data_IF_763183363412
#
_entry.id   IF_763183363412
#
_cell.length_a   1.000
_cell.length_b   1.000
_cell.length_c   1.000
_cell.angle_alpha   90.00
_cell.angle_beta   90.00
_cell.angle_gamma   90.00
#
_symmetry.space_group_name_H-M   'P 1'
#
loop_
_entity.id
_entity.type
_entity.pdbx_description
1 polymer ?
#
# COMPACT_ATOMS: atom_id res chain seq x y z
N UNK A 1 -10.41 -52.34 -15.03
CA UNK A 1 -9.85 -51.55 -13.40
C UNK A 1 -8.59 -50.74 -14.16
N UNK A 2 -8.72 -49.52 -14.06
CA UNK A 2 -8.08 -48.47 -13.27
C UNK A 2 -7.08 -48.22 -12.70
N UNK A 3 -6.26 -47.68 -13.41
CA UNK A 3 -6.21 -46.37 -13.24
C UNK A 3 -5.04 -45.18 -14.51
N UNK A 4 -5.02 -44.04 -14.94
CA UNK A 4 -4.68 -43.52 -15.89
C UNK A 4 -3.63 -42.55 -15.22
N UNK A 5 -2.48 -42.50 -15.73
CA UNK A 5 -1.15 -41.64 -15.84
C UNK A 5 -2.23 -40.54 -15.19
N UNK A 6 -1.97 -39.69 -14.35
CA UNK A 6 -2.53 -38.29 -13.85
C UNK A 6 -0.96 -37.13 -14.23
N UNK A 7 -1.62 -37.12 -15.51
CA UNK A 7 -0.77 -35.75 -15.76
C UNK A 7 -0.65 -34.79 -14.94
N UNK A 8 0.62 -34.63 -13.66
CA UNK A 8 0.62 -33.43 -12.99
C UNK A 8 0.79 -31.94 -13.90
N UNK A 9 0.04 -31.43 -14.89
CA UNK A 9 0.26 -30.13 -15.51
C UNK A 9 -0.22 -29.07 -14.17
N UNK A 10 0.97 -29.11 -13.67
CA UNK A 10 1.55 -27.98 -12.58
C UNK A 10 1.17 -26.97 -12.93
N UNK A 11 -0.33 -26.13 -13.11
CA UNK A 11 -0.56 -24.46 -13.34
C UNK A 11 0.58 -24.16 -12.59
N UNK A 12 0.88 -23.34 -13.46
CA UNK A 12 1.92 -21.93 -13.51
C UNK A 12 0.33 -20.74 -13.13
N UNK A 13 0.42 -20.69 -11.92
CA UNK A 13 -0.02 -19.33 -11.86
C UNK A 13 0.70 -18.21 -11.88
N UNK A 14 0.69 -17.64 -12.91
CA UNK A 14 1.25 -16.06 -13.48
C UNK A 14 0.23 -15.33 -12.14
N UNK A 15 1.11 -15.11 -11.24
CA UNK A 15 1.02 -13.82 -10.30
C UNK A 15 1.63 -12.99 -10.75
N UNK A 16 1.23 -12.30 -12.36
CA UNK A 16 1.42 -11.09 -12.53
C UNK A 16 1.61 -10.18 -11.70
N UNK A 17 2.61 -9.98 -10.70
CA UNK A 17 2.16 -8.71 -9.37
C UNK A 17 1.42 -7.31 -9.77
N UNK A 18 0.71 -6.89 -9.10
CA UNK A 18 0.23 -5.42 -9.62
C UNK A 18 1.08 -4.91 -8.43
N UNK A 19 2.53 -4.84 -9.17
CA UNK A 19 3.73 -3.72 -8.65
C UNK A 19 4.14 -2.69 -9.38
N UNK A 20 3.90 -2.99 -10.90
CA UNK A 20 5.02 -2.59 -11.79
C UNK A 20 4.64 -0.80 -11.85
N UNK A 21 3.81 -0.02 -11.31
CA UNK A 21 3.57 1.30 -10.85
C UNK A 21 4.70 1.85 -10.21
N UNK A 22 5.13 1.20 -9.25
CA UNK A 22 6.57 2.35 -8.08
C UNK A 22 7.37 2.03 -8.62
N UNK A 23 8.13 0.95 -9.85
CA UNK A 23 9.11 1.21 -10.92
C UNK A 23 9.40 2.24 -11.57
N UNK A 24 8.19 2.76 -11.99
CA UNK A 24 8.83 4.15 -12.72
C UNK A 24 8.51 5.28 -11.82
N UNK A 25 8.82 4.72 -10.59
CA UNK A 25 9.02 6.13 -10.00
C UNK A 25 10.27 6.47 -10.05
N UNK A 26 10.20 8.30 -10.48
CA UNK A 26 11.93 8.67 -10.74
C UNK A 26 12.33 8.03 -12.20
N UNK A 27 11.97 7.18 -13.08
CA UNK A 27 12.35 6.72 -14.15
C UNK A 27 11.64 8.34 -15.24
N UNK A 28 12.50 8.10 -16.27
CA UNK A 28 12.84 8.81 -16.94
C UNK A 28 10.92 8.58 -17.77
N UNK A 29 10.41 10.03 -18.64
CA UNK A 29 9.28 10.27 -19.02
C UNK A 29 8.63 9.33 -19.85
N UNK A 30 9.72 8.72 -20.77
CA UNK A 30 9.50 8.10 -22.40
C UNK A 30 9.99 6.52 -22.24
N UNK A 31 10.59 6.33 -21.00
CA UNK A 31 10.80 4.91 -20.42
C UNK A 31 9.98 4.37 -19.81
N UNK A 32 8.81 4.82 -19.22
CA UNK A 32 7.90 4.34 -18.57
C UNK A 32 6.09 4.99 -19.24
N UNK A 33 5.59 3.97 -20.26
CA UNK A 33 4.38 3.66 -20.41
C UNK A 33 3.25 3.17 -19.98
N UNK A 34 3.17 2.80 -18.85
CA UNK A 34 2.84 1.52 -18.30
C UNK A 34 1.87 2.21 -16.71
N UNK A 35 1.72 3.87 -16.91
CA UNK A 35 1.49 4.19 -15.50
C UNK A 35 0.02 4.40 -15.93
N UNK A 36 -1.12 3.92 -14.56
CA UNK A 36 -2.79 4.11 -14.58
C UNK A 36 -2.81 6.29 -14.46
N UNK A 37 -3.69 6.50 -15.46
CA UNK A 37 -4.22 7.59 -15.76
C UNK A 37 -5.96 7.99 -15.12
N UNK A 38 -6.44 8.90 -15.17
CA UNK A 38 -7.52 9.37 -14.82
C UNK A 38 -8.77 8.31 -16.47
N UNK A 39 -9.81 8.17 -16.01
CA UNK A 39 -10.67 7.36 -17.00
C UNK A 39 -9.87 5.92 -17.94
N UNK A 40 -8.54 5.35 -17.49
CA UNK A 40 -8.30 3.91 -17.69
C UNK A 40 -9.32 3.50 -16.79
N UNK A 41 -9.33 2.08 -17.55
CA UNK A 41 -10.47 0.83 -17.00
C UNK A 41 -9.21 0.10 -16.32
N UNK A 42 -9.93 -0.22 -14.97
CA UNK A 42 -9.05 -1.12 -13.93
C UNK A 42 -10.46 -2.23 -13.73
N UNK A 43 -9.61 -3.49 -13.19
CA UNK A 43 -10.67 -4.89 -13.23
C UNK A 43 -10.32 -5.41 -11.56
N UNK A 44 -9.65 -4.49 -11.01
CA UNK A 44 -9.57 -4.56 -9.48
C UNK A 44 -9.26 -3.35 -8.74
N UNK A 45 -10.51 -3.25 -7.45
CA UNK A 45 -11.15 -2.27 -6.66
C UNK A 45 -9.85 -2.48 -6.06
N UNK A 46 -9.63 -0.75 -5.80
CA UNK A 46 -8.48 -0.39 -5.12
C UNK A 46 -8.49 1.09 -5.35
N UNK A 47 -6.94 1.72 -4.43
CA UNK A 47 -6.69 3.30 -4.56
C UNK A 47 -5.57 3.07 -5.20
N UNK A 48 -4.77 3.75 -6.19
CA UNK A 48 -3.40 3.74 -7.11
C UNK A 48 -2.74 5.37 -6.89
N UNK A 49 -1.46 5.32 -6.65
CA UNK A 49 -1.22 6.36 -6.92
C UNK A 49 -1.00 6.95 -8.12
N UNK A 50 -1.37 8.08 -8.08
CA UNK A 50 -1.32 9.55 -9.09
C UNK A 50 -0.03 9.46 -9.88
N UNK A 51 0.24 8.69 -10.67
CA UNK A 51 1.72 9.14 -11.77
C UNK A 51 1.41 10.47 -12.60
N UNK A 52 2.85 11.18 -12.78
CA UNK A 52 3.06 12.27 -13.67
C UNK A 52 4.28 12.67 -14.22
N UNK A 53 4.33 12.52 -15.24
CA UNK A 53 5.81 13.48 -16.02
C UNK A 53 6.02 14.62 -15.40
N UNK A 54 6.88 14.97 -14.47
CA UNK A 54 7.36 16.25 -14.41
C UNK A 54 7.58 16.93 -15.39
N UNK A 55 7.08 17.95 -15.84
CA UNK A 55 7.63 18.83 -16.91
C UNK A 55 9.56 19.30 -16.84
N UNK A 56 9.25 19.51 -15.68
CA UNK A 56 10.75 20.70 -15.27
C UNK A 56 12.13 19.33 -15.32
N UNK A 57 11.86 18.24 -14.73
CA UNK A 57 12.88 17.14 -14.31
C UNK A 57 12.84 15.93 -15.83
N UNK A 58 11.47 16.05 -15.97
CA UNK A 58 11.54 15.11 -17.35
C UNK A 58 11.56 13.33 -16.40
N UNK A 59 10.80 13.61 -15.17
CA UNK A 59 11.15 11.93 -14.86
C UNK A 59 9.89 11.89 -14.41
N UNK A 60 9.34 10.84 -13.82
CA UNK A 60 7.87 10.46 -13.13
C UNK A 60 8.08 10.61 -11.83
N UNK A 61 6.79 11.51 -11.61
CA UNK A 61 6.96 11.74 -10.01
C UNK A 61 5.15 11.01 -9.60
N UNK A 62 5.30 10.78 -8.36
CA UNK A 62 3.97 10.79 -7.83
C UNK A 62 3.45 12.06 -6.43
N UNK A 63 1.73 12.49 -6.49
CA UNK A 63 1.75 13.07 -5.43
C UNK A 63 1.43 12.72 -4.52
N UNK A 64 1.42 13.90 -3.64
CA UNK A 64 0.74 13.02 -1.95
C UNK A 64 -0.52 13.65 -1.90
N UNK A 65 -1.36 14.38 -3.01
CA UNK A 65 -2.85 15.00 -2.69
C UNK A 65 -3.71 14.48 -3.25
N UNK A 66 -3.09 13.06 -4.20
CA UNK A 66 -4.41 12.78 -5.12
C UNK A 66 -3.45 11.43 -5.34
N UNK A 67 -4.91 10.26 -6.08
CA UNK A 67 -4.80 9.18 -6.40
C UNK A 67 -6.15 8.89 -6.97
N UNK A 68 -5.53 8.09 -8.27
CA UNK A 68 -6.74 7.51 -8.56
C UNK A 68 -7.44 5.91 -7.97
N UNK A 69 -9.03 5.85 -7.71
CA UNK A 69 -9.75 5.47 -7.37
C UNK A 69 -10.39 4.06 -8.26
N UNK A 70 -10.20 2.78 -8.40
CA UNK A 70 -11.20 2.12 -9.40
C UNK A 70 -12.40 2.10 -8.71
N UNK A 71 -13.71 2.47 -9.77
CA UNK A 71 -14.98 2.49 -9.61
C UNK A 71 -15.64 2.53 -10.57
N UNK A 72 -16.37 1.09 -10.78
CA UNK A 72 -17.52 0.73 -12.10
C UNK A 72 -16.91 0.83 -12.93
N UNK A 73 -15.03 -0.18 -13.00
CA UNK A 73 -14.33 -0.51 -13.91
C UNK A 73 -13.63 0.73 -14.62
N UNK A 74 -13.60 2.05 -14.14
CA UNK A 74 -12.87 3.02 -14.65
C UNK A 74 -11.94 3.56 -13.16
N UNK A 75 -10.76 4.19 -13.45
CA UNK A 75 -9.87 4.70 -12.30
C UNK A 75 -10.81 6.61 -12.86
N UNK A 76 -11.09 6.93 -11.97
CA UNK A 76 -11.37 7.80 -11.24
C UNK A 76 -10.13 9.28 -10.13
N UNK A 77 -10.47 10.25 -10.67
CA UNK A 77 -8.90 10.65 -9.99
C UNK A 77 -10.14 11.36 -8.50
N UNK A 78 -8.89 11.41 -7.25
CA UNK A 78 -9.74 11.71 -5.94
C UNK A 78 -8.46 12.56 -5.68
N UNK A 79 -8.86 13.62 -5.04
CA UNK A 79 -8.03 14.85 -4.62
C UNK A 79 -8.31 14.48 -2.65
N UNK A 80 -7.12 14.93 -1.90
CA UNK A 80 -7.27 14.62 -0.61
C UNK A 80 -7.89 16.40 -0.27
N UNK A 81 -8.35 16.19 0.59
CA UNK A 81 -8.84 16.87 1.45
C UNK A 81 -7.59 17.72 1.92
N UNK A 82 -7.87 19.79 2.56
CA UNK A 82 -6.07 20.21 2.86
C UNK A 82 -5.82 19.19 4.42
N UNK A 83 -4.78 19.22 4.88
CA UNK A 83 -4.13 18.67 5.99
C UNK A 83 -4.45 17.01 5.73
N UNK A 84 -4.86 16.07 4.62
CA UNK A 84 -4.40 15.05 4.42
C UNK A 84 -3.79 14.89 3.61
N UNK A 85 -3.61 13.73 3.75
CA UNK A 85 -2.39 12.95 2.54
C UNK A 85 -2.63 11.71 1.88
N UNK A 86 -2.43 11.53 0.37
CA UNK A 86 -2.45 9.94 0.07
C UNK A 86 -1.75 8.89 0.89
N UNK A 87 -1.87 8.07 1.03
CA UNK A 87 -1.15 6.72 1.34
C UNK A 87 -1.57 5.42 0.62
N UNK A 88 -0.65 4.86 0.27
CA UNK A 88 -0.72 3.37 -1.30
C UNK A 88 -1.71 2.50 -0.42
N UNK A 89 -2.77 2.20 -1.21
CA UNK A 89 -3.79 1.49 -1.41
C UNK A 89 -4.23 2.02 -0.01
N UNK A 90 -4.51 2.33 0.56
CA UNK A 90 -5.58 3.39 1.89
C UNK A 90 -6.66 4.81 1.83
N UNK A 91 -5.56 5.25 0.16
CA UNK A 91 -6.53 6.51 -0.16
C UNK A 91 -5.83 7.46 0.79
N UNK A 92 -7.00 8.57 1.03
CA UNK A 92 -6.82 9.86 1.41
C UNK A 92 -6.40 9.32 3.60
N UNK A 93 -5.64 9.30 4.20
CA UNK A 93 -5.70 9.56 5.46
C UNK A 93 -5.13 10.88 5.94
N UNK A 94 -6.07 10.90 7.48
CA UNK A 94 -5.63 11.95 8.24
C UNK A 94 -4.98 12.04 9.72
N UNK A 95 -3.70 12.71 9.44
CA UNK A 95 -2.33 12.66 10.43
C UNK A 95 -3.13 12.77 11.68
N UNK A 96 -3.80 13.66 12.19
CA UNK A 96 -4.33 14.17 13.41
C UNK A 96 -5.62 13.15 13.95
N UNK A 97 -5.85 12.07 12.93
CA UNK A 97 -6.77 10.88 13.56
C UNK A 97 -5.97 9.90 14.80
N UNK A 98 -5.40 9.74 15.83
CA UNK A 98 -4.69 8.60 16.42
C UNK A 98 -5.67 7.39 15.93
N UNK A 99 -4.58 6.60 15.31
CA UNK A 99 -4.88 5.37 15.34
C UNK A 99 -5.43 4.51 16.68
N UNK A 100 -6.47 4.25 16.85
CA UNK A 100 -7.25 3.37 17.88
C UNK A 100 -6.36 2.06 17.94
N UNK A 101 -4.97 2.09 18.59
CA UNK A 101 -4.22 0.87 18.99
C UNK A 101 -5.08 0.53 20.82
N UNK A 102 -6.09 -0.17 20.00
CA UNK A 102 -6.89 -1.24 21.15
C UNK A 102 -6.25 -2.49 21.41
N UNK A 103 -5.03 -2.83 22.23
CA UNK A 103 -4.86 -4.49 22.56
C UNK A 103 -3.62 -4.86 21.64
N UNK A 104 -2.66 -5.41 22.66
CA UNK A 104 -3.13 -6.42 23.70
C UNK A 104 -1.49 -6.01 24.19
N UNK A 105 -1.29 -6.11 25.81
CA UNK A 105 -0.24 -6.20 26.52
C UNK A 105 -0.09 -7.77 26.75
N UNK A 106 0.64 -8.65 25.66
CA UNK A 106 0.70 -10.32 26.42
C UNK A 106 1.61 -9.87 27.09
N UNK A 107 1.48 -10.63 28.66
CA UNK A 107 1.94 -10.85 29.71
C UNK A 107 2.97 -12.22 29.12
N UNK A 108 4.73 -11.98 29.29
CA UNK A 108 5.47 -13.49 29.29
C UNK A 108 6.56 -13.40 28.29
N UNK A 109 7.91 -13.08 28.43
CA UNK A 109 8.85 -13.73 28.81
C UNK A 109 10.25 -12.77 28.94
N UNK A 110 10.77 -12.83 30.04
CA UNK A 110 12.08 -12.08 29.78
C UNK A 110 12.90 -11.49 29.25
N UNK A 111 13.06 -10.03 30.31
CA UNK A 111 14.26 -9.52 30.49
C UNK A 111 14.39 -8.90 31.72
N UNK A 112 15.25 -9.23 32.48
CA UNK A 112 16.26 -8.63 33.46
C UNK A 112 16.29 -7.23 33.53
N UNK A 113 15.30 -6.34 33.83
CA UNK A 113 15.44 -4.84 34.09
C UNK A 113 15.66 -4.03 35.75
N UNK A 114 16.81 -4.36 36.44
CA UNK A 114 16.38 -4.02 37.86
C UNK A 114 16.61 -2.53 37.92
N UNK A 115 15.14 -2.38 38.37
CA UNK A 115 14.55 -1.25 38.93
C UNK A 115 14.60 -1.62 40.32
N UNK A 116 15.45 -0.74 41.00
CA UNK A 116 15.44 -0.54 42.57
C UNK A 116 14.34 0.47 42.70
N UNK A 117 13.46 -0.24 43.48
CA UNK A 117 12.83 0.80 44.76
C UNK A 117 12.82 0.25 46.18
N UNK A 118 13.55 0.71 46.97
CA UNK A 118 13.31 0.73 48.26
C UNK A 118 11.63 0.26 49.01
N UNK A 119 11.83 -0.58 50.29
CA UNK A 119 10.99 -0.83 51.24
C UNK A 119 9.97 0.21 51.78
N UNK A 120 8.53 0.48 51.44
CA UNK A 120 7.78 1.35 52.28
C UNK A 120 6.70 -0.03 53.08
N UNK A 121 7.15 -0.06 54.07
CA UNK A 121 6.12 -0.33 55.46
C UNK A 121 5.59 -1.29 55.62
N UNK A 122 5.38 -1.85 56.88
CA UNK A 122 4.67 -2.69 57.82
C UNK A 122 3.38 -3.25 57.66
N UNK A 123 3.51 -4.31 58.50
CA UNK A 123 2.93 -5.09 59.45
C UNK A 123 3.43 -5.93 60.65
#
# INVERSE_FOLDING_TARGET
>A
MRFPLLGLALALVLIEDVSGYSECVGQPCDECHFYFKAGDQCNVLGNYPMLFCDADSGVIRQTMNAFLQCRGSVLILKECAHGTYYEDGKGCIDPTVEPFLQGLSVSGLESQIYLSLSPAGSL
#
